data_IF_313476667286
#
_entry.id   IF_313476667286
#
_cell.length_a   1.000
_cell.length_b   1.000
_cell.length_c   1.000
_cell.angle_alpha   90.00
_cell.angle_beta   90.00
_cell.angle_gamma   90.00
#
_symmetry.space_group_name_H-M   'P 1'
#
loop_
_entity.id
_entity.type
_entity.pdbx_description
1 polymer ?
#
# COMPACT_ATOMS: atom_id res chain seq x y z
N UNK A 1 -18.02 5.76 -18.77
CA UNK A 1 -16.50 6.72 -18.14
C UNK A 1 -16.61 5.90 -16.21
N UNK A 2 -17.54 4.80 -15.72
CA UNK A 2 -17.13 5.06 -14.38
C UNK A 2 -16.43 3.68 -14.04
N UNK A 3 -15.70 2.92 -14.90
CA UNK A 3 -15.37 1.74 -14.58
C UNK A 3 -13.97 1.68 -14.14
N UNK A 4 -13.41 2.57 -14.79
CA UNK A 4 -11.95 2.39 -14.54
C UNK A 4 -11.37 3.24 -13.10
N UNK A 5 -12.18 4.18 -12.76
CA UNK A 5 -12.12 4.64 -11.74
C UNK A 5 -12.96 3.65 -10.45
N UNK A 6 -13.33 2.71 -10.39
CA UNK A 6 -14.22 1.77 -9.55
C UNK A 6 -12.90 0.86 -9.18
N UNK A 7 -12.32 0.51 -10.58
CA UNK A 7 -11.27 -0.57 -10.10
C UNK A 7 -9.53 -0.10 -9.49
N UNK A 8 -9.56 1.57 -9.96
CA UNK A 8 -8.18 2.39 -8.84
C UNK A 8 -8.63 2.33 -7.73
N UNK A 9 -9.50 2.32 -7.30
CA UNK A 9 -10.01 2.88 -6.00
C UNK A 9 -10.14 1.19 -5.36
N UNK A 10 -10.51 0.00 -5.92
CA UNK A 10 -10.63 -1.75 -5.48
C UNK A 10 -9.29 -1.61 -5.15
N UNK A 11 -7.79 -1.38 -6.20
CA UNK A 11 -7.00 -1.56 -6.16
C UNK A 11 -5.94 -0.82 -4.78
N UNK A 12 -6.31 0.90 -4.65
CA UNK A 12 -5.75 0.94 -3.46
C UNK A 12 -6.52 0.63 -2.24
N UNK A 13 -7.48 0.22 -1.97
CA UNK A 13 -7.97 -0.32 -0.72
C UNK A 13 -7.12 -1.49 -0.57
N UNK A 14 -7.13 -2.54 -1.60
CA UNK A 14 -6.56 -4.00 -1.17
C UNK A 14 -4.89 -3.53 -1.21
N UNK A 15 -4.25 -2.79 -1.79
CA UNK A 15 -3.06 -2.36 -1.56
C UNK A 15 -2.70 -1.97 -0.83
N UNK A 16 -3.81 -1.01 0.31
CA UNK A 16 -3.50 -0.55 1.45
C UNK A 16 -3.33 -1.59 2.37
N UNK A 17 -4.77 -2.53 2.68
CA UNK A 17 -4.62 -3.39 3.43
C UNK A 17 -3.62 -4.96 3.22
N UNK A 18 -2.62 -4.79 2.51
CA UNK A 18 -1.86 -5.89 1.96
C UNK A 18 -0.54 -5.53 2.71
N UNK A 19 -0.47 -3.63 2.84
CA UNK A 19 0.89 -2.91 3.18
C UNK A 19 0.93 -3.45 5.07
N UNK A 20 -0.31 -2.93 4.98
CA UNK A 20 -0.90 -2.78 6.59
C UNK A 20 -0.43 -4.09 7.49
N UNK A 21 -0.80 -5.53 7.01
CA UNK A 21 -0.77 -6.98 7.46
C UNK A 21 0.52 -7.12 6.86
N UNK A 22 1.26 -7.00 6.04
CA UNK A 22 2.99 -7.27 5.81
C UNK A 22 3.69 -6.38 7.03
N UNK A 23 3.45 -4.96 7.22
CA UNK A 23 3.93 -4.16 8.38
C UNK A 23 3.99 -5.10 9.34
N UNK A 24 2.75 -5.36 9.79
CA UNK A 24 2.71 -5.81 11.51
C UNK A 24 2.47 -6.99 11.42
N UNK A 25 2.51 -7.95 10.42
CA UNK A 25 3.50 -9.18 10.56
C UNK A 25 4.98 -9.19 10.56
N UNK A 26 5.49 -8.63 10.14
CA UNK A 26 7.34 -7.90 10.21
C UNK A 26 7.70 -7.31 11.61
N UNK A 27 7.17 -6.81 12.21
CA UNK A 27 6.72 -6.16 13.48
C UNK A 27 6.89 -6.69 14.48
N UNK A 28 6.06 -7.60 14.49
CA UNK A 28 5.56 -8.87 15.51
C UNK A 28 6.69 -9.71 15.62
N UNK A 29 7.07 -9.95 14.01
CA UNK A 29 8.46 -10.92 14.62
C UNK A 29 9.93 -10.58 15.24
N UNK A 30 9.73 -9.60 14.57
CA UNK A 30 11.21 -8.07 15.55
C UNK A 30 11.13 -8.37 16.66
N UNK A 31 9.73 -8.04 17.32
CA UNK A 31 9.66 -7.41 18.61
C UNK A 31 9.33 -9.15 19.31
N UNK A 32 8.96 -9.91 18.71
CA UNK A 32 8.58 -11.36 19.13
C UNK A 32 10.23 -12.17 19.45
N UNK A 33 11.26 -12.03 18.66
CA UNK A 33 12.75 -12.31 18.41
C UNK A 33 13.89 -11.32 19.90
N UNK A 34 12.81 -9.81 19.80
CA UNK A 34 13.85 -9.38 20.66
C UNK A 34 13.71 -9.61 22.16
N UNK A 35 11.74 -9.72 22.26
CA UNK A 35 11.80 -10.36 23.72
C UNK A 35 12.86 -11.75 23.89
N UNK A 36 12.22 -12.65 23.03
CA UNK A 36 13.10 -14.09 23.17
C UNK A 36 14.74 -13.63 23.59
N UNK A 37 15.23 -12.66 23.09
CA UNK A 37 16.69 -12.26 23.30
C UNK A 37 17.43 -11.72 24.64
N UNK A 38 15.90 -11.04 24.97
CA UNK A 38 15.96 -10.26 26.26
C UNK A 38 16.03 -11.57 27.25
N UNK A 39 15.06 -12.54 27.22
CA UNK A 39 14.55 -13.79 28.43
C UNK A 39 16.06 -14.15 28.34
N UNK A 40 16.81 -14.44 27.25
CA UNK A 40 17.95 -15.47 26.91
C UNK A 40 19.33 -14.41 27.94
N UNK A 41 19.00 -13.23 27.53
CA UNK A 41 20.64 -12.18 27.59
C UNK A 41 20.29 -11.28 28.11
N UNK A 42 19.70 -11.13 29.64
CA UNK A 42 18.96 -9.91 30.06
C UNK A 42 20.41 -8.64 30.38
N UNK A 43 21.45 -9.24 30.52
CA UNK A 43 22.77 -8.52 30.27
C UNK A 43 22.69 -7.23 28.98
N UNK A 44 21.68 -7.91 27.71
CA UNK A 44 22.06 -7.14 26.56
C UNK A 44 20.95 -6.45 26.37
N UNK A 45 19.71 -6.05 27.41
CA UNK A 45 18.58 -5.60 27.05
C UNK A 45 18.88 -4.30 26.30
N UNK A 46 19.69 -3.45 26.54
CA UNK A 46 19.39 -2.31 25.99
C UNK A 46 20.05 -2.22 24.55
N UNK A 47 21.04 -3.05 24.15
CA UNK A 47 21.65 -3.16 22.45
C UNK A 47 20.79 -3.68 21.76
N UNK A 48 19.39 -5.00 22.23
CA UNK A 48 18.81 -6.03 21.43
C UNK A 48 17.46 -4.74 21.24
N UNK A 49 17.02 -3.87 22.10
CA UNK A 49 15.88 -3.16 22.00
C UNK A 49 16.19 -2.11 21.25
N UNK A 50 17.78 -1.08 21.25
CA UNK A 50 18.29 -0.28 19.87
C UNK A 50 18.44 -0.72 18.52
N UNK A 51 18.87 -2.48 18.46
CA UNK A 51 18.79 -2.80 17.44
C UNK A 51 17.04 -3.14 17.09
N UNK A 52 16.48 -3.36 17.60
CA UNK A 52 14.96 -4.09 17.16
C UNK A 52 14.12 -2.67 16.77
N UNK A 53 14.67 -1.67 17.75
CA UNK A 53 13.91 -0.08 16.92
C UNK A 53 14.36 0.19 15.43
N UNK A 54 15.76 0.26 15.59
CA UNK A 54 15.98 0.09 14.19
C UNK A 54 15.29 -0.27 13.10
N UNK A 55 15.19 -1.42 13.34
CA UNK A 55 14.35 -2.51 12.15
C UNK A 55 12.91 -2.27 11.96
N UNK A 56 12.73 -1.83 13.32
CA UNK A 56 11.21 -0.99 13.40
C UNK A 56 10.42 0.12 12.53
N UNK A 57 11.72 1.01 13.06
CA UNK A 57 11.92 2.12 11.78
C UNK A 57 12.04 1.89 10.42
N UNK A 58 12.45 1.18 10.10
CA UNK A 58 13.13 0.49 8.65
C UNK A 58 11.25 -0.19 7.99
N UNK A 59 11.05 -1.08 8.91
CA UNK A 59 9.38 -1.64 8.59
C UNK A 59 8.47 -0.64 8.10
N UNK A 60 8.44 0.55 8.92
CA UNK A 60 7.60 1.77 9.40
C UNK A 60 7.64 2.97 8.16
N UNK A 61 8.86 2.85 8.01
CA UNK A 61 9.55 3.71 6.53
C UNK A 61 8.80 3.47 5.22
N UNK A 62 9.06 2.09 5.27
CA UNK A 62 8.45 1.06 3.88
C UNK A 62 6.76 0.40 4.05
N UNK A 63 5.90 0.58 5.73
CA UNK A 63 4.80 0.70 5.37
C UNK A 63 4.49 2.01 5.51
N UNK A 64 4.87 3.35 5.50
CA UNK A 64 4.28 4.54 4.96
C UNK A 64 4.51 4.86 3.76
N UNK A 65 5.52 4.71 2.89
CA UNK A 65 5.72 4.62 1.29
C UNK A 65 4.65 3.80 0.97
N UNK A 66 4.21 2.67 1.10
CA UNK A 66 3.16 1.68 0.59
C UNK A 66 1.81 2.36 0.57
N UNK A 67 1.64 2.89 1.93
CA UNK A 67 0.55 3.22 2.51
C UNK A 67 0.65 4.90 1.38
N UNK A 68 1.63 5.36 1.33
CA UNK A 68 1.37 6.69 0.42
C UNK A 68 0.86 6.75 -1.30
N UNK A 69 1.61 5.37 -1.81
CA UNK A 69 0.97 5.10 -2.85
C UNK A 69 -0.12 4.46 -3.04
N UNK A 70 -0.52 4.09 -2.16
CA UNK A 70 -2.22 3.66 -2.17
C UNK A 70 -2.76 4.85 -1.85
N UNK A 71 -2.77 5.79 -1.12
CA UNK A 71 -3.52 7.05 -1.17
C UNK A 71 -3.36 7.69 -2.19
N UNK A 72 -1.93 7.98 -3.03
CA UNK A 72 -2.23 9.00 -4.31
C UNK A 72 -3.16 8.52 -5.41
N UNK A 73 -3.31 7.09 -5.02
CA UNK A 73 -4.25 6.58 -6.17
C UNK A 73 -5.59 6.51 -5.88
N UNK A 74 -5.75 6.43 -4.40
CA UNK A 74 -6.98 6.73 -4.10
C UNK A 74 -7.72 8.32 -4.15
N UNK A 75 -6.73 9.44 -3.79
CA UNK A 75 -6.81 10.87 -4.23
C UNK A 75 -6.94 11.37 -5.71
N UNK A 76 -6.26 10.38 -6.18
CA UNK A 76 -5.88 10.91 -7.93
C UNK A 76 -5.10 12.18 -7.81
N UNK A 77 -4.10 11.79 -7.00
CA UNK A 77 -2.91 13.40 -6.69
C UNK A 77 -2.12 13.08 -7.83
N UNK A 78 -2.39 14.10 -9.01
CA UNK A 78 -1.50 14.08 -10.14
C UNK A 78 -2.00 12.90 -11.31
N UNK A 79 -2.40 12.23 -11.13
CA UNK A 79 -2.94 11.11 -11.84
C UNK A 79 -3.68 11.95 -13.50
N UNK A 80 -2.95 11.65 -14.31
CA UNK A 80 -3.86 12.32 -15.69
C UNK A 80 -4.81 11.62 -16.00
N UNK A 81 -5.92 11.50 -16.38
CA UNK A 81 -6.68 11.09 -16.89
C UNK A 81 -6.20 9.63 -18.03
N UNK A 82 -5.76 8.71 -17.80
CA UNK A 82 -5.60 7.52 -18.89
C UNK A 82 -6.24 7.86 -19.89
N UNK A 83 -5.75 8.91 -21.14
CA UNK A 83 -6.44 8.92 -22.31
C UNK A 83 -6.99 7.83 -22.54
N UNK A 84 -8.85 7.36 -23.11
CA UNK A 84 -9.32 6.05 -22.83
C UNK A 84 -8.62 5.33 -24.30
N UNK A 85 -8.05 3.80 -23.88
CA UNK A 85 -8.08 3.40 -24.89
C UNK A 85 -8.53 2.52 -25.73
N UNK A 86 -8.54 3.39 -27.02
CA UNK A 86 -9.45 2.93 -28.30
C UNK A 86 -10.01 2.16 -28.17
N UNK A 87 -11.21 1.96 -27.66
CA UNK A 87 -12.39 0.33 -27.43
C UNK A 87 -13.94 1.22 -27.89
N UNK A 88 -14.41 1.23 -28.83
CA UNK A 88 -15.50 1.12 -29.56
C UNK A 88 -17.29 1.97 -28.71
N UNK A 89 -16.30 2.72 -28.97
CA UNK A 89 -17.99 3.90 -28.41
C UNK A 89 -18.47 4.85 -29.46
N UNK A 90 -18.78 4.83 -31.05
CA UNK A 90 -19.55 5.29 -31.37
C UNK A 90 -20.68 4.44 -32.39
N UNK A 91 -21.84 4.47 -32.02
CA UNK A 91 -22.89 3.74 -32.22
C UNK A 91 -23.00 4.08 -33.82
N UNK A 92 -23.68 3.50 -34.26
CA UNK A 92 -23.61 4.08 -36.16
C UNK A 92 -25.06 4.78 -35.94
N UNK A 93 -24.38 6.44 -36.28
CA UNK A 93 -25.36 7.46 -36.41
C UNK A 93 -27.06 7.19 -37.64
N UNK A 94 -27.30 7.03 -36.67
CA UNK A 94 -28.79 7.07 -37.66
C UNK A 94 -29.73 8.17 -37.77
N UNK A 95 -29.09 9.36 -38.47
CA UNK A 95 -29.58 10.14 -38.79
C UNK A 95 -30.31 10.31 -40.18
N UNK A 96 -31.52 9.71 -39.87
CA UNK A 96 -33.31 10.09 -40.92
C UNK A 96 -33.06 11.28 -42.25
N UNK A 97 -33.15 10.36 -42.98
CA UNK A 97 -32.93 11.28 -44.49
C UNK A 97 -34.45 12.32 -44.41
N UNK A 98 -33.89 13.70 -44.78
CA UNK A 98 -34.62 14.12 -45.69
C UNK A 98 -34.21 15.30 -46.19
#
# INVERSE_FOLDING_TARGET
MNNYLGLGYLGAGLGAGAVVIGATMAIAKVVAAAVEGTARQPEADEKIKSNMQLFIFLIEGLGIIGLGVAYVIALNLGLKPIPGGAVGDEPPAMHSGH
#
